data_IF_943016102891
#
_entry.id   IF_943016102891
#
_cell.length_a   1.000
_cell.length_b   1.000
_cell.length_c   1.000
_cell.angle_alpha   90.00
_cell.angle_beta   90.00
_cell.angle_gamma   90.00
#
_symmetry.space_group_name_H-M   'P 1'
#
loop_
_entity.id
_entity.type
_entity.pdbx_description
1 polymer ?
#
# COMPACT_ATOMS: atom_id res chain seq x y z
N UNK A 1 34.96 -15.67 -33.14
CA UNK A 1 34.79 -13.82 -32.95
C UNK A 1 32.81 -13.99 -32.60
N UNK A 2 33.04 -13.63 -31.26
CA UNK A 2 31.72 -13.29 -30.28
C UNK A 2 31.22 -12.47 -30.73
N UNK A 3 30.16 -12.43 -31.47
CA UNK A 3 29.44 -10.93 -31.42
C UNK A 3 28.87 -10.58 -30.25
N UNK A 4 29.80 -9.91 -29.69
CA UNK A 4 29.16 -9.00 -28.25
C UNK A 4 28.00 -8.28 -28.51
N UNK A 5 27.22 -8.63 -28.24
CA UNK A 5 25.74 -7.70 -28.46
C UNK A 5 25.80 -6.69 -28.67
N UNK A 6 25.23 -5.88 -29.57
CA UNK A 6 25.00 -4.67 -29.23
C UNK A 6 23.38 -4.23 -28.81
N UNK A 7 23.04 -5.39 -27.99
CA UNK A 7 21.79 -5.18 -27.16
C UNK A 7 22.06 -4.76 -25.47
N UNK A 8 21.03 -4.00 -24.98
CA UNK A 8 21.32 -4.19 -23.80
C UNK A 8 20.84 -5.24 -22.81
N UNK A 9 20.82 -5.25 -21.52
CA UNK A 9 20.76 -6.37 -20.70
C UNK A 9 19.63 -6.70 -20.03
N UNK A 10 18.50 -7.20 -20.52
CA UNK A 10 17.04 -7.35 -20.05
C UNK A 10 16.91 -8.02 -18.22
N UNK A 11 18.00 -8.53 -18.08
CA UNK A 11 18.47 -8.87 -16.70
C UNK A 11 18.35 -8.15 -15.75
N UNK A 12 19.34 -7.21 -16.72
CA UNK A 12 19.76 -5.84 -15.41
C UNK A 12 18.66 -5.18 -15.42
N UNK A 13 17.96 -4.95 -16.25
CA UNK A 13 16.65 -3.87 -16.09
C UNK A 13 15.13 -4.81 -14.76
N UNK A 14 15.28 -5.55 -15.31
CA UNK A 14 14.29 -6.60 -14.51
C UNK A 14 14.64 -6.69 -13.33
N UNK A 15 15.95 -7.04 -12.81
CA UNK A 15 16.54 -6.85 -11.33
C UNK A 15 15.96 -5.57 -10.69
N UNK A 16 16.89 -4.44 -11.79
CA UNK A 16 16.91 -3.18 -11.08
C UNK A 16 15.12 -2.59 -10.39
N UNK A 17 13.99 -3.20 -11.37
CA UNK A 17 12.76 -2.84 -11.71
C UNK A 17 12.44 -3.69 -10.48
N UNK A 18 12.74 -4.69 -10.61
CA UNK A 18 12.18 -6.05 -9.11
C UNK A 18 12.08 -5.21 -7.71
N UNK A 19 13.27 -4.58 -7.70
CA UNK A 19 13.82 -4.01 -6.35
C UNK A 19 13.00 -2.60 -6.54
N UNK A 20 12.44 -1.69 -6.87
CA UNK A 20 11.58 -0.75 -7.20
C UNK A 20 10.24 -1.15 -7.18
N UNK A 21 10.11 -2.46 -7.46
CA UNK A 21 8.50 -3.08 -6.96
C UNK A 21 8.66 -3.70 -6.23
N UNK A 22 9.50 -3.95 -5.12
CA UNK A 22 9.22 -4.38 -3.62
C UNK A 22 8.70 -3.10 -2.51
N UNK A 23 9.03 -1.38 -3.20
CA UNK A 23 8.26 -0.35 -2.57
C UNK A 23 6.96 -0.49 -2.60
N UNK A 24 6.24 -0.87 -3.34
CA UNK A 24 5.02 -1.17 -3.85
C UNK A 24 4.75 -2.00 -2.78
N UNK A 25 5.17 -3.69 -2.81
CA UNK A 25 4.94 -4.75 -2.20
C UNK A 25 5.02 -4.13 -0.39
N UNK A 26 6.07 -3.15 0.13
CA UNK A 26 5.82 -2.50 1.29
C UNK A 26 4.26 -1.78 1.53
N UNK A 27 3.90 -1.07 0.39
CA UNK A 27 2.70 0.23 0.42
C UNK A 27 1.77 -1.13 1.12
N UNK A 28 1.39 -2.27 0.56
CA UNK A 28 0.40 -3.08 0.44
C UNK A 28 0.53 -3.47 1.49
N UNK A 29 1.82 -3.81 2.27
CA UNK A 29 1.90 -4.69 3.38
C UNK A 29 1.63 -3.86 4.88
N UNK A 30 2.34 -2.57 4.76
CA UNK A 30 1.98 -1.74 5.93
C UNK A 30 0.21 -1.03 6.05
N UNK A 31 -0.36 -0.66 4.76
CA UNK A 31 -1.86 -0.73 4.62
C UNK A 31 -2.56 -1.75 5.45
N UNK A 32 -2.02 -3.30 4.92
CA UNK A 32 -3.32 -4.23 5.30
C UNK A 32 -2.79 -4.72 6.57
N UNK A 33 -1.85 -4.38 7.29
CA UNK A 33 -1.31 -5.09 8.79
C UNK A 33 -2.08 -5.06 9.71
N UNK A 34 -2.67 -3.88 9.43
CA UNK A 34 -3.57 -3.51 10.62
C UNK A 34 -5.01 -4.33 10.75
N UNK A 35 -5.56 -4.92 9.50
CA UNK A 35 -5.93 -5.33 10.10
C UNK A 35 -6.15 -6.97 10.87
N UNK A 36 -5.18 -7.35 10.53
CA UNK A 36 -4.93 -8.68 11.35
C UNK A 36 -4.62 -7.98 13.05
N UNK A 37 -4.34 -6.82 13.31
CA UNK A 37 -3.72 -6.39 14.61
C UNK A 37 -4.86 -5.55 15.34
N UNK A 38 -5.91 -5.24 14.61
CA UNK A 38 -7.01 -4.07 14.87
C UNK A 38 -7.16 -4.42 16.44
N UNK A 39 -7.69 -5.55 16.16
CA UNK A 39 -8.82 -5.92 17.44
C UNK A 39 -8.08 -6.09 19.14
N UNK A 40 -6.51 -6.55 18.81
CA UNK A 40 -5.21 -6.73 19.64
C UNK A 40 -5.35 -5.29 20.45
N UNK A 41 -4.89 -4.71 18.95
CA UNK A 41 -4.75 -3.54 19.38
C UNK A 41 -6.03 -2.67 20.28
N UNK A 42 -7.35 -2.80 20.02
CA UNK A 42 -8.40 -2.12 20.19
C UNK A 42 -8.21 -2.74 22.32
N UNK A 43 -8.41 -4.13 22.66
CA UNK A 43 -8.10 -4.89 23.87
C UNK A 43 -6.78 -4.00 24.60
N UNK A 44 -5.74 -4.01 23.98
CA UNK A 44 -4.43 -3.29 24.32
C UNK A 44 -5.01 -1.91 25.40
N UNK A 45 -5.65 -1.27 24.35
CA UNK A 45 -5.56 0.19 25.05
C UNK A 45 -7.08 0.34 25.83
N UNK A 46 -7.77 -0.54 25.60
CA UNK A 46 -9.08 -0.63 26.56
C UNK A 46 -8.55 -1.09 28.03
N UNK A 47 -7.81 -1.86 28.21
CA UNK A 47 -7.25 -2.24 29.41
C UNK A 47 -6.58 -0.84 29.95
N UNK A 48 -6.39 0.07 29.74
CA UNK A 48 -6.02 1.26 30.21
C UNK A 48 -6.78 1.87 31.23
N UNK A 49 -6.27 2.44 32.21
CA UNK A 49 -6.59 3.01 33.85
C UNK A 49 -6.85 4.24 33.40
N UNK A 50 -5.78 4.94 32.81
CA UNK A 50 -5.55 6.65 32.83
C UNK A 50 -6.53 7.24 32.06
N UNK A 51 -6.93 6.49 31.41
CA UNK A 51 -7.92 7.10 30.22
C UNK A 51 -8.86 6.33 29.62
N UNK A 52 -10.33 6.63 29.34
CA UNK A 52 -11.49 5.93 28.07
C UNK A 52 -11.10 5.81 27.23
N UNK A 53 -10.43 4.62 26.38
CA UNK A 53 -10.27 4.51 24.99
C UNK A 53 -11.75 3.93 24.39
N UNK A 54 -12.03 4.89 23.52
CA UNK A 54 -13.28 5.08 22.69
C UNK A 54 -13.39 4.46 21.23
N UNK A 55 -14.20 4.14 20.33
CA UNK A 55 -14.52 3.87 18.70
C UNK A 55 -13.79 4.92 18.15
N UNK A 56 -13.87 6.40 18.45
CA UNK A 56 -13.43 7.38 17.94
C UNK A 56 -11.83 7.30 17.96
N UNK A 57 -11.33 7.34 18.94
CA UNK A 57 -9.75 6.96 19.13
C UNK A 57 -9.12 6.20 17.87
N UNK A 58 -9.82 4.72 18.57
CA UNK A 58 -9.38 3.25 18.27
C UNK A 58 -9.53 3.37 16.33
N UNK A 59 -10.46 4.16 15.81
CA UNK A 59 -10.48 4.93 14.07
C UNK A 59 -9.40 5.65 13.49
N UNK A 60 -9.33 6.88 14.61
CA UNK A 60 -8.02 7.53 14.30
C UNK A 60 -6.83 6.85 14.51
N UNK A 61 -6.69 5.66 15.77
CA UNK A 61 -5.60 4.83 15.48
C UNK A 61 -5.29 3.86 14.14
N UNK A 62 -6.56 3.28 13.87
CA UNK A 62 -6.12 2.42 12.45
C UNK A 62 -6.23 3.25 11.39
N UNK A 63 -6.49 4.46 11.34
CA UNK A 63 -6.37 5.40 10.53
C UNK A 63 -4.77 5.94 10.33
N UNK A 64 -4.16 5.99 11.46
CA UNK A 64 -2.63 7.30 11.86
C UNK A 64 -2.22 6.78 10.55
N UNK A 65 -1.94 5.86 9.73
CA UNK A 65 -0.75 5.95 8.62
C UNK A 65 -1.61 6.82 7.36
N UNK A 66 -2.84 6.48 7.13
CA UNK A 66 -2.80 7.31 6.44
C UNK A 66 -3.15 9.04 6.20
N UNK A 67 -2.75 9.47 7.56
CA UNK A 67 -2.20 10.91 7.89
C UNK A 67 -0.83 11.09 7.67
N UNK A 68 0.22 10.19 7.64
CA UNK A 68 1.68 10.16 6.98
C UNK A 68 1.39 9.63 5.35
N UNK A 69 0.47 8.87 5.21
CA UNK A 69 0.91 9.04 3.73
C UNK A 69 0.12 9.93 3.39
N UNK A 70 -1.01 10.69 2.84
CA UNK A 70 -1.04 12.47 2.90
C UNK A 70 0.31 13.57 2.61
N UNK A 71 0.96 12.96 4.09
CA UNK A 71 2.06 13.86 3.79
C UNK A 71 3.78 13.52 3.16
N UNK A 72 3.57 12.47 3.38
CA UNK A 72 4.70 11.85 2.43
C UNK A 72 4.34 11.75 0.75
N UNK A 73 3.34 11.64 0.52
CA UNK A 73 2.55 11.96 -1.25
C UNK A 73 2.82 13.40 -1.32
N UNK A 74 2.36 14.64 -0.43
CA UNK A 74 2.56 15.67 -0.50
C UNK A 74 4.22 16.38 -1.00
N UNK A 75 5.04 15.55 0.01
CA UNK A 75 6.17 16.15 -0.32
C UNK A 75 7.15 14.93 -1.49
N UNK A 76 6.57 14.37 -1.81
CA UNK A 76 7.25 12.95 -2.70
C UNK A 76 8.16 13.96 -3.87
N UNK A 77 7.23 15.13 -4.43
CA UNK A 77 8.00 15.75 -5.15
C UNK A 77 9.47 16.55 -5.04
N UNK A 78 9.01 17.08 -4.34
CA UNK A 78 10.39 17.37 -3.51
C UNK A 78 11.82 17.01 -3.09
N UNK A 79 11.23 15.06 -2.22
CA UNK A 79 12.48 14.50 -1.74
C UNK A 79 12.80 13.86 -3.55
N UNK A 80 11.62 13.70 -4.38
CA UNK A 80 12.39 13.02 -5.71
C UNK A 80 13.29 13.95 -6.54
N UNK A 81 13.01 15.28 -6.37
CA UNK A 81 13.78 16.15 -7.45
C UNK A 81 15.14 16.91 -6.46
N UNK A 82 15.17 16.56 -5.01
CA UNK A 82 16.44 17.19 -4.57
C UNK A 82 17.40 15.68 -3.91
N UNK A 83 16.44 14.74 -3.26
CA UNK A 83 17.68 13.47 -3.37
C UNK A 83 17.77 12.99 -4.35
N UNK A 84 17.26 12.86 -5.22
CA UNK A 84 16.63 11.71 -6.58
C UNK A 84 15.98 10.69 -6.09
N UNK A 85 15.59 9.87 -7.02
CA UNK A 85 14.46 8.87 -6.95
C UNK A 85 15.17 7.67 -6.05
N UNK A 86 16.02 7.39 -5.94
CA UNK A 86 17.06 6.26 -5.56
C UNK A 86 17.21 6.54 -4.01
N UNK A 87 17.01 7.80 -3.47
CA UNK A 87 18.03 8.07 -2.02
C UNK A 87 16.49 8.59 -1.62
N UNK A 88 15.01 8.71 -2.25
CA UNK A 88 13.56 8.89 -1.72
C UNK A 88 13.51 7.64 -1.38
N UNK A 89 13.68 6.79 -2.34
CA UNK A 89 13.32 5.10 -1.53
C UNK A 89 13.84 4.58 -0.53
N UNK A 90 15.36 5.07 -0.15
CA UNK A 90 16.27 4.62 0.60
C UNK A 90 15.49 5.24 1.93
N UNK A 91 14.97 6.94 2.01
CA UNK A 91 14.44 7.40 3.32
C UNK A 91 13.23 6.32 3.41
N UNK A 92 11.92 6.29 2.70
CA UNK A 92 10.66 5.34 2.67
C UNK A 92 11.31 3.88 3.11
N UNK A 93 12.42 3.10 2.78
CA UNK A 93 12.93 1.84 3.53
C UNK A 93 13.04 2.49 5.11
N UNK A 94 13.80 3.64 5.55
CA UNK A 94 14.15 3.75 6.57
C UNK A 94 12.90 3.86 7.67
N UNK A 95 11.99 4.74 7.27
CA UNK A 95 10.36 4.75 7.77
C UNK A 95 10.08 3.91 7.63
N UNK A 96 9.89 2.74 6.59
CA UNK A 96 9.05 1.39 7.05
C UNK A 96 9.64 0.73 8.47
N UNK A 97 10.99 0.93 8.11
CA UNK A 97 11.45 -0.08 8.76
C UNK A 97 11.63 0.45 10.59
N UNK A 98 11.57 1.68 10.66
CA UNK A 98 11.61 2.47 11.81
C UNK A 98 10.18 2.54 12.42
N UNK A 99 9.29 2.42 11.57
CA UNK A 99 7.67 2.33 11.82
C UNK A 99 7.26 1.38 12.47
N UNK A 100 7.83 -0.25 11.58
CA UNK A 100 7.60 -1.37 12.30
C UNK A 100 8.41 -1.52 13.38
N UNK A 101 9.52 -1.21 13.87
CA UNK A 101 9.92 -1.38 14.75
C UNK A 101 9.15 -0.80 16.06
N UNK A 102 8.84 0.48 15.89
CA UNK A 102 8.40 1.08 16.75
C UNK A 102 6.85 1.08 17.43
N UNK A 103 6.36 0.15 16.07
CA UNK A 103 4.99 -0.39 16.13
C UNK A 103 5.15 -1.74 16.90
N UNK A 104 6.18 -1.94 17.08
CA UNK A 104 6.40 -3.55 17.29
C UNK A 104 6.26 -3.42 19.28
N UNK A 105 7.47 -2.28 19.70
CA UNK A 105 7.76 -2.11 20.52
C UNK A 105 7.66 -0.73 20.73
N UNK A 106 5.96 0.24 21.39
CA UNK A 106 6.26 1.50 21.07
C UNK A 106 6.71 2.20 22.60
N UNK A 107 6.80 1.38 23.37
CA UNK A 107 7.40 1.40 24.88
C UNK A 107 8.88 2.07 24.94
N UNK A 108 9.77 1.76 23.87
CA UNK A 108 10.83 1.34 23.65
C UNK A 108 11.31 3.00 24.52
N UNK A 109 12.43 3.39 25.46
CA UNK A 109 13.28 4.40 26.01
C UNK A 109 12.17 4.82 27.41
N UNK A 110 10.72 5.11 27.26
CA UNK A 110 10.11 6.08 27.80
C UNK A 110 8.74 5.82 28.68
N UNK A 111 8.42 4.25 28.08
CA UNK A 111 7.48 3.58 28.99
C UNK A 111 7.50 2.22 29.76
N UNK A 112 6.70 1.86 30.51
CA UNK A 112 6.60 0.60 31.08
C UNK A 112 6.53 -0.24 30.22
N UNK A 113 6.81 -1.22 29.64
CA UNK A 113 5.92 -2.87 28.79
C UNK A 113 4.84 -3.22 29.46
N UNK A 114 3.59 -3.26 28.71
CA UNK A 114 2.47 -3.79 28.63
C UNK A 114 1.75 -2.97 29.54
N UNK A 115 2.01 -1.54 29.71
CA UNK A 115 1.00 -0.87 30.20
C UNK A 115 0.43 0.01 29.53
N UNK A 116 -0.66 0.01 28.76
CA UNK A 116 -1.51 0.64 28.28
C UNK A 116 -1.95 2.31 28.99
N UNK A 117 -1.29 3.55 28.04
CA UNK A 117 -1.48 4.72 28.71
C UNK A 117 -1.49 5.74 27.45
N UNK A 118 -2.11 6.72 27.61
CA UNK A 118 -2.43 7.76 26.53
C UNK A 118 -1.37 8.51 25.70
N UNK A 119 -0.09 8.81 26.49
CA UNK A 119 1.25 8.98 25.99
C UNK A 119 1.78 7.77 24.91
N UNK A 120 1.46 6.38 25.64
CA UNK A 120 2.01 5.36 24.62
C UNK A 120 1.09 5.10 23.13
N UNK A 121 -0.19 5.85 23.19
CA UNK A 121 -1.38 5.93 22.69
C UNK A 121 -0.57 7.21 21.52
N UNK A 122 0.05 7.87 22.17
CA UNK A 122 -0.03 9.09 21.11
C UNK A 122 1.81 8.35 20.13
N UNK A 123 2.28 7.76 21.02
CA UNK A 123 3.72 7.40 20.65
C UNK A 123 3.63 5.91 19.19
N UNK A 124 2.76 5.17 19.80
CA UNK A 124 2.27 4.26 19.13
C UNK A 124 1.79 4.73 17.67
N UNK A 125 0.82 6.39 17.36
CA UNK A 125 0.22 6.76 16.58
C UNK A 125 1.45 7.31 15.52
N UNK A 126 2.00 8.30 16.08
CA UNK A 126 3.53 8.37 15.47
C UNK A 126 4.39 8.03 14.75
N UNK A 127 4.58 6.66 15.19
CA UNK A 127 5.36 5.82 14.58
C UNK A 127 4.76 4.72 12.95
N UNK A 128 3.27 4.95 13.38
CA UNK A 128 2.17 4.70 12.05
C UNK A 128 2.00 5.68 11.53
N UNK A 129 2.14 7.22 11.57
CA UNK A 129 2.56 8.09 10.66
C UNK A 129 3.98 8.36 10.29
N UNK A 130 4.81 7.64 10.64
CA UNK A 130 6.23 7.74 9.97
C UNK A 130 6.51 6.92 9.09
N UNK A 131 5.96 5.19 9.49
CA UNK A 131 5.23 4.24 8.02
C UNK A 131 4.72 5.17 7.08
N UNK A 132 3.49 5.88 7.27
CA UNK A 132 2.30 6.22 6.14
C UNK A 132 2.99 7.46 5.24
N UNK A 133 4.32 8.42 5.90
CA UNK A 133 4.88 8.99 5.11
C UNK A 133 6.09 8.10 4.23
N UNK A 134 6.51 7.49 4.63
CA UNK A 134 7.42 6.10 3.75
C UNK A 134 6.34 5.32 2.59
N UNK A 135 4.74 5.35 2.81
CA UNK A 135 3.79 4.56 2.32
C UNK A 135 4.15 6.36 1.37
N UNK A 136 3.42 6.82 1.60
CA UNK A 136 3.35 8.31 0.40
C UNK A 136 4.29 8.34 -0.40
N UNK A 137 5.88 8.68 0.29
CA UNK A 137 7.03 8.94 -0.31
C UNK A 137 7.06 7.51 -1.67
N UNK A 138 7.12 6.25 -1.07
CA UNK A 138 7.13 4.95 -2.01
C UNK A 138 6.22 5.09 -3.60
N UNK A 139 4.52 5.43 -2.69
CA UNK A 139 3.14 5.59 -3.59
C UNK A 139 3.77 5.94 -5.28
N UNK A 140 4.49 7.25 -4.66
CA UNK A 140 4.71 8.26 -6.41
C UNK A 140 6.11 7.77 -6.93
N UNK A 141 7.38 7.50 -5.35
CA UNK A 141 8.61 7.51 -6.23
C UNK A 141 8.92 6.08 -7.34
N UNK A 142 8.18 4.88 -6.71
CA UNK A 142 8.59 3.92 -7.11
C UNK A 142 8.06 3.86 -8.81
N UNK A 143 6.31 3.96 -9.18
CA UNK A 143 6.13 4.01 -10.31
C UNK A 143 7.18 5.41 -11.12
N UNK A 144 7.70 6.48 -10.68
CA UNK A 144 8.40 7.36 -11.29
C UNK A 144 9.76 6.64 -11.05
N UNK A 145 10.47 6.04 -10.65
CA UNK A 145 11.46 5.42 -10.78
C UNK A 145 11.64 4.29 -12.12
N UNK A 146 10.70 3.72 -12.50
CA UNK A 146 9.93 2.54 -12.69
C UNK A 146 10.49 3.02 -14.16
N UNK A 147 9.50 3.92 -14.25
CA UNK A 147 9.32 4.85 -15.28
C UNK A 147 10.09 5.56 -16.31
N UNK A 148 11.02 6.07 -15.61
CA UNK A 148 12.63 6.51 -16.07
C UNK A 148 13.64 5.56 -16.61
N UNK A 149 13.70 4.62 -16.22
CA UNK A 149 14.40 3.18 -16.46
C UNK A 149 13.96 2.37 -17.32
N UNK A 150 12.82 2.35 -17.84
CA UNK A 150 11.74 1.36 -18.38
C UNK A 150 12.08 2.21 -19.78
N UNK A 151 12.47 1.22 -20.83
CA UNK A 151 12.35 1.37 -22.12
C UNK A 151 10.96 1.38 -22.49
N UNK A 152 10.34 2.59 -23.72
CA UNK A 152 9.28 2.88 -23.99
C UNK A 152 8.38 1.53 -24.23
N UNK A 153 8.95 0.66 -24.71
CA UNK A 153 7.91 -0.46 -25.55
C UNK A 153 6.81 -1.11 -24.46
N UNK A 154 7.81 -1.18 -23.31
CA UNK A 154 7.21 -2.26 -21.78
C UNK A 154 7.35 -1.24 -20.25
N UNK A 155 7.76 -0.29 -20.85
CA UNK A 155 7.14 0.76 -19.57
C UNK A 155 5.93 0.65 -19.03
N UNK A 156 4.92 0.24 -19.47
CA UNK A 156 3.22 0.47 -19.30
C UNK A 156 3.23 -1.14 -18.38
N UNK A 157 3.65 -1.88 -18.68
CA UNK A 157 3.61 -3.20 -18.75
C UNK A 157 4.33 -3.24 -16.92
N UNK A 158 5.62 -2.47 -16.78
CA UNK A 158 6.27 -2.40 -16.25
C UNK A 158 6.16 -1.29 -14.41
N UNK A 159 5.57 -0.39 -15.05
CA UNK A 159 4.57 0.36 -13.70
C UNK A 159 3.31 -0.26 -13.62
N UNK A 160 2.55 -1.26 -14.06
CA UNK A 160 1.40 -1.75 -13.78
C UNK A 160 2.26 -3.01 -12.81
N UNK A 161 3.14 -3.73 -12.66
CA UNK A 161 3.65 -4.83 -12.24
C UNK A 161 3.91 -4.09 -10.73
N UNK A 162 4.06 -2.94 -10.68
CA UNK A 162 4.18 -1.97 -9.15
C UNK A 162 2.92 -2.09 -8.56
N UNK A 163 1.86 -1.81 -9.23
CA UNK A 163 0.35 -1.99 -9.22
C UNK A 163 -0.07 -3.36 -8.32
N UNK A 164 0.35 -4.06 -9.54
CA UNK A 164 0.33 -6.02 -8.97
C UNK A 164 1.04 -6.15 -7.49
N UNK A 165 1.89 -5.38 -7.23
CA UNK A 165 2.94 -6.21 -5.78
C UNK A 165 2.19 -5.21 -4.76
N UNK A 166 1.68 -4.23 -5.20
CA UNK A 166 0.93 -3.39 -3.71
C UNK A 166 0.50 -4.96 -3.49
N UNK A 167 -0.98 -5.23 -4.24
CA UNK A 167 -2.24 -6.08 -3.92
C UNK A 167 -1.83 -7.66 -3.13
N UNK A 168 -0.82 -7.80 -3.78
CA UNK A 168 0.63 -8.81 -3.38
C UNK A 168 0.83 -9.14 -2.43
N UNK A 169 1.17 -7.58 -1.60
CA UNK A 169 1.44 -7.24 -0.15
C UNK A 169 0.77 -7.39 0.71
N UNK A 170 -0.08 -7.03 0.21
CA UNK A 170 -1.88 -7.09 0.91
C UNK A 170 -2.04 -8.55 1.22
N UNK A 171 -1.82 -9.47 0.73
CA UNK A 171 -1.92 -10.64 0.61
C UNK A 171 -1.30 -11.86 1.33
N UNK A 172 0.38 -11.32 1.05
CA UNK A 172 1.50 -11.84 2.09
C UNK A 172 1.21 -11.46 4.12
N UNK A 173 0.75 -9.95 3.37
CA UNK A 173 0.38 -9.79 5.14
C UNK A 173 -1.22 -10.26 5.48
N UNK A 174 -1.64 -10.33 5.12
CA UNK A 174 -2.89 -11.02 5.32
C UNK A 174 -2.52 -12.89 5.84
N UNK A 175 -1.97 -13.38 4.76
CA UNK A 175 -1.49 -14.80 5.59
C UNK A 175 -0.26 -14.72 6.57
N UNK A 176 0.89 -13.29 6.85
CA UNK A 176 1.65 -13.80 7.73
C UNK A 176 0.30 -13.47 9.18
N UNK A 177 0.00 -12.14 8.90
CA UNK A 177 -1.21 -12.36 10.07
C UNK A 177 -1.74 -13.34 10.33
N UNK A 178 -2.31 -14.13 9.59
CA UNK A 178 -2.56 -15.63 10.08
C UNK A 178 -2.15 -16.76 9.99
N UNK A 179 -0.74 -16.65 10.24
CA UNK A 179 0.16 -17.68 10.62
C UNK A 179 0.67 -16.98 12.16
N UNK A 180 1.05 -15.44 12.36
CA UNK A 180 0.94 -15.17 13.68
C UNK A 180 -0.13 -15.02 14.75
N UNK A 181 -1.21 -14.99 13.96
CA UNK A 181 -2.55 -15.88 14.82
C UNK A 181 -2.43 -17.00 15.36
N UNK A 182 -2.15 -17.98 14.51
CA UNK A 182 -2.24 -19.42 14.92
C UNK A 182 -3.62 -20.19 15.40
N UNK A 183 -3.24 -20.71 16.52
CA UNK A 183 -4.14 -21.11 17.40
C UNK A 183 -4.85 -20.15 18.44
N UNK A 184 -4.40 -19.00 18.49
CA UNK A 184 -4.90 -17.72 19.33
C UNK A 184 -6.01 -17.13 18.91
N UNK A 185 -6.96 -16.69 19.64
CA UNK A 185 -8.33 -16.60 19.68
C UNK A 185 -8.15 -14.84 19.41
N UNK A 186 -9.10 -14.23 18.64
CA UNK A 186 -9.29 -12.52 18.41
C UNK A 186 -9.83 -12.62 20.62
N UNK A 187 -9.52 -11.46 20.92
CA UNK A 187 -9.98 -10.69 22.05
C UNK A 187 -11.64 -10.41 22.21
N UNK A 188 -12.20 -10.96 23.23
CA UNK A 188 -13.66 -10.48 23.24
C UNK A 188 -13.80 -9.49 24.22
N UNK A 189 -14.52 -8.18 23.25
CA UNK A 189 -14.88 -6.76 23.54
C UNK A 189 -16.16 -7.39 24.07
N UNK A 190 -16.77 -6.91 25.35
CA UNK A 190 -17.40 -6.59 25.74
C UNK A 190 -18.33 -5.12 25.85
N UNK A 191 -19.62 -4.78 25.45
CA UNK A 191 -20.06 -3.45 25.79
C UNK A 191 -21.38 -3.42 26.76
N UNK A 192 -21.20 -3.02 27.77
CA UNK A 192 -22.00 -2.53 28.71
C UNK A 192 -23.56 -2.03 28.42
N UNK A 193 -24.54 -1.86 29.22
CA UNK A 193 -25.88 -1.27 29.19
C UNK A 193 -25.65 0.37 28.49
N UNK A 194 -24.43 1.39 29.36
CA UNK A 194 -24.28 2.34 28.78
C UNK A 194 -23.24 2.24 27.38
N UNK A 195 -22.96 1.50 27.47
CA UNK A 195 -21.80 1.54 25.95
C UNK A 195 -20.46 1.84 26.07
N UNK A 196 -20.25 1.45 27.36
CA UNK A 196 -18.91 1.29 27.43
C UNK A 196 -18.44 -0.22 26.96
N UNK A 197 -16.84 0.05 26.16
CA UNK A 197 -16.55 -1.47 26.23
C UNK A 197 -15.00 -1.60 26.93
N UNK A 198 -15.57 -3.08 27.33
CA UNK A 198 -14.04 -3.65 27.97
C UNK A 198 -13.87 -5.02 27.57
N UNK A 199 -12.72 -5.47 27.89
CA UNK A 199 -12.11 -6.32 27.62
C UNK A 199 -12.97 -7.68 28.49
N UNK A 200 -12.81 -8.90 27.76
CA UNK A 200 -13.54 -10.08 28.88
C UNK A 200 -12.24 -10.69 29.35
N UNK A 201 -12.72 -10.70 30.53
CA UNK A 201 -11.68 -11.83 31.13
C UNK A 201 -11.52 -13.56 30.44
N UNK A 202 -12.48 -13.87 29.56
CA UNK A 202 -11.79 -15.39 28.98
C UNK A 202 -11.14 -14.96 27.60
N UNK A 203 -10.99 -13.38 27.26
CA UNK A 203 -9.81 -12.86 26.43
C UNK A 203 -8.38 -13.72 26.34
N UNK A 204 -7.93 -14.09 25.38
CA UNK A 204 -6.31 -14.64 24.77
C UNK A 204 -6.12 -13.75 25.37
N UNK A 205 -4.60 -13.38 26.83
CA UNK A 205 -3.65 -12.83 26.85
C UNK A 205 -2.99 -12.03 25.98
N UNK A 206 -2.33 -13.58 25.00
CA UNK A 206 -1.40 -13.50 24.11
C UNK A 206 -1.53 -12.17 22.80
N UNK A 207 -3.04 -12.45 22.67
CA UNK A 207 -3.06 -11.61 21.36
C UNK A 207 -3.93 -10.24 22.07
N UNK A 208 -3.82 -9.97 23.31
CA UNK A 208 -3.95 -8.52 23.62
C UNK A 208 -2.83 -8.15 24.04
N UNK A 209 -1.99 -8.76 24.28
CA UNK A 209 -0.64 -8.01 24.80
C UNK A 209 0.57 -8.12 23.48
N UNK A 210 0.60 -9.17 22.86
CA UNK A 210 1.68 -9.62 22.20
C UNK A 210 1.31 -9.54 20.63
N UNK A 211 0.37 -10.40 20.22
CA UNK A 211 0.14 -10.16 18.79
C UNK A 211 0.11 -9.59 17.98
N UNK A 212 -0.64 -8.37 18.32
CA UNK A 212 -0.51 -7.41 17.05
C UNK A 212 0.85 -6.86 17.27
N UNK A 213 1.36 -6.72 18.16
CA UNK A 213 3.18 -6.39 18.12
C UNK A 213 3.99 -7.13 16.72
N UNK A 214 3.61 -8.22 17.04
CA UNK A 214 4.28 -9.18 15.94
C UNK A 214 3.88 -8.93 14.91
N UNK A 215 2.93 -8.83 14.52
CA UNK A 215 2.07 -8.61 13.08
C UNK A 215 2.38 -7.05 12.79
N UNK A 216 2.79 -5.96 13.29
CA UNK A 216 3.45 -4.75 13.20
C UNK A 216 4.60 -5.27 12.42
N UNK A 217 5.37 -5.69 14.25
CA UNK A 217 7.24 -5.79 13.55
C UNK A 217 7.31 -6.56 12.40
N UNK A 218 6.46 -7.71 11.98
CA UNK A 218 6.78 -8.73 10.98
C UNK A 218 6.70 -8.03 9.39
N UNK A 219 6.57 -6.47 9.26
CA UNK A 219 7.15 -5.87 8.33
C UNK A 219 8.74 -5.20 8.35
N UNK A 220 9.10 -4.93 9.72
CA UNK A 220 10.66 -4.93 9.44
C UNK A 220 11.42 -5.86 8.80
N UNK A 221 11.58 -7.19 8.67
CA UNK A 221 12.25 -7.44 7.21
C UNK A 221 12.30 -7.23 6.45
N UNK A 222 11.12 -7.33 5.31
CA UNK A 222 10.76 -6.66 4.31
C UNK A 222 11.47 -5.13 4.15
N UNK A 223 11.23 -4.62 5.02
CA UNK A 223 11.34 -3.09 4.80
C UNK A 223 13.10 -2.95 4.95
N UNK A 224 13.76 -3.73 5.82
CA UNK A 224 15.27 -3.97 5.92
C UNK A 224 15.45 -4.43 4.63
N UNK A 225 15.16 -5.37 3.98
CA UNK A 225 15.50 -5.92 2.66
C UNK A 225 15.79 -5.31 1.33
N UNK A 226 14.18 -4.68 1.43
CA UNK A 226 14.06 -3.62 0.40
C UNK A 226 15.63 -2.30 0.46
N UNK A 227 15.56 -1.60 2.05
CA UNK A 227 15.98 -0.81 2.02
C UNK A 227 18.40 -1.59 1.94
N UNK A 228 18.30 -2.80 1.99
CA UNK A 228 19.20 -3.37 1.57
C UNK A 228 19.79 -3.34 0.31
N UNK A 229 18.64 -3.65 -0.94
CA UNK A 229 18.71 -4.07 -2.29
C UNK A 229 18.78 -2.70 -2.46
N UNK A 230 18.52 -1.39 -2.32
CA UNK A 230 18.46 -0.23 -2.90
C UNK A 230 19.83 0.27 -3.07
N UNK A 231 20.55 -0.62 -2.13
CA UNK A 231 22.30 0.19 -2.38
C UNK A 231 22.86 -0.25 -3.29
N UNK A 232 22.74 -1.25 -4.32
CA UNK A 232 22.86 -2.18 -5.19
C UNK A 232 21.73 -0.90 -6.74
N UNK A 233 20.59 -0.59 -6.33
CA UNK A 233 20.16 -0.02 -7.43
C UNK A 233 20.93 1.46 -8.00
N UNK A 234 21.04 1.65 -9.04
CA UNK A 234 21.48 2.63 -9.58
C UNK A 234 20.43 4.18 -9.37
N UNK A 235 20.47 5.27 -9.57
CA UNK A 235 20.15 6.42 -9.76
C UNK A 235 19.33 6.56 -11.25
N UNK A 236 18.41 7.11 -11.28
CA UNK A 236 17.82 7.30 -12.65
C UNK A 236 18.57 8.30 -13.69
N UNK A 237 18.84 7.83 -14.88
CA UNK A 237 19.35 8.52 -16.20
C UNK A 237 19.09 9.72 -16.40
N UNK A 238 17.30 10.25 -16.11
CA UNK A 238 17.09 11.65 -15.96
C UNK A 238 17.70 12.03 -14.38
N UNK A 239 18.04 11.69 -13.49
CA UNK A 239 18.06 12.53 -12.64
C UNK A 239 19.12 12.86 -12.67
N UNK A 240 20.30 11.77 -13.04
CA UNK A 240 21.90 11.82 -13.14
C UNK A 240 22.40 13.53 -14.28
N UNK A 241 21.38 13.44 -15.68
CA UNK A 241 21.47 14.45 -16.11
C UNK A 241 21.18 15.72 -16.01
N UNK A 242 20.14 15.61 -15.12
CA UNK A 242 19.85 16.90 -13.91
C UNK A 242 20.73 17.45 -13.09
N UNK A 243 21.65 16.75 -12.64
CA UNK A 243 22.62 17.08 -11.50
C UNK A 243 23.95 17.00 -12.71
N UNK A 244 24.33 17.36 -14.01
CA UNK A 244 25.17 16.87 -14.93
C UNK A 244 26.21 15.92 -14.83
N UNK A 245 25.71 14.97 -14.67
CA UNK A 245 26.83 13.22 -14.71
C UNK A 245 26.24 12.70 -15.62
N UNK A 246 26.20 13.22 -17.12
CA UNK A 246 25.66 12.42 -18.08
C UNK A 246 26.76 11.14 -18.29
N UNK A 247 27.96 10.81 -17.76
CA UNK A 247 29.00 9.77 -18.19
C UNK A 247 28.09 8.54 -17.60
N UNK A 248 28.02 8.61 -16.22
CA UNK A 248 26.68 7.92 -15.25
C UNK A 248 25.64 7.59 -15.49
N UNK A 249 24.70 8.50 -16.53
CA UNK A 249 23.33 8.25 -17.27
C UNK A 249 23.55 7.58 -18.30
N UNK A 250 24.41 7.75 -19.31
CA UNK A 250 24.85 7.01 -19.94
C UNK A 250 25.55 5.55 -19.77
N UNK A 251 26.32 5.28 -19.08
CA UNK A 251 26.67 3.80 -18.54
C UNK A 251 25.55 3.47 -18.03
N UNK A 252 24.56 3.92 -17.87
CA UNK A 252 23.64 2.82 -17.25
C UNK A 252 22.16 2.74 -18.27
N UNK A 253 22.10 3.89 -18.92
CA UNK A 253 21.41 3.53 -20.58
C UNK A 253 21.81 2.36 -20.95
N UNK A 254 23.32 2.32 -21.56
CA UNK A 254 23.71 1.17 -22.30
C UNK A 254 23.80 0.15 -22.11
N UNK A 255 24.02 0.19 -20.16
CA UNK A 255 23.75 -1.22 -19.41
C UNK A 255 22.12 -1.81 -20.27
N UNK A 256 20.90 -0.70 -20.05
CA UNK A 256 19.84 -1.19 -20.52
C UNK A 256 19.41 -1.44 -22.11
N UNK A 257 19.89 -0.18 -22.87
CA UNK A 257 19.59 -0.50 -24.31
C UNK A 257 20.39 -0.75 -25.12
N UNK A 258 21.77 -1.20 -24.71
CA UNK A 258 23.02 -0.98 -25.41
C UNK A 258 23.29 0.79 -26.06
N UNK A 259 24.39 0.35 -27.01
CA UNK A 259 25.75 1.60 -27.52
C UNK A 259 24.44 2.78 -27.65
N UNK A 260 24.09 2.08 -28.76
CA UNK A 260 23.38 2.87 -30.21
C UNK A 260 22.00 3.67 -29.49
N UNK A 261 21.37 3.00 -29.05
CA UNK A 261 20.45 3.82 -28.17
C UNK A 261 20.45 4.31 -26.85
N UNK A 262 21.47 4.04 -26.34
CA UNK A 262 21.85 4.57 -25.23
C UNK A 262 22.00 6.22 -25.36
N UNK A 263 22.86 6.52 -26.77
CA UNK A 263 23.32 7.71 -26.67
C UNK A 263 21.93 8.70 -27.86
N UNK A 264 21.07 7.98 -27.86
CA UNK A 264 19.93 8.51 -28.64
C UNK A 264 19.01 8.97 -27.29
N UNK A 265 18.61 8.27 -26.39
CA UNK A 265 17.59 8.20 -25.20
C UNK A 265 18.48 9.29 -24.13
N UNK A 266 19.95 9.22 -24.15
CA UNK A 266 20.56 10.54 -23.40
C UNK A 266 20.62 11.80 -23.96
N UNK A 267 20.50 11.90 -25.36
CA UNK A 267 19.73 13.25 -26.18
C UNK A 267 18.84 14.08 -25.77
N UNK A 268 17.73 12.94 -25.83
CA UNK A 268 16.67 13.50 -25.87
C UNK A 268 16.39 13.39 -24.59
N UNK A 269 16.80 12.60 -23.21
CA UNK A 269 16.62 13.11 -22.00
C UNK A 269 17.36 14.52 -21.75
N UNK A 270 18.31 15.10 -22.22
CA UNK A 270 19.00 16.25 -22.15
C UNK A 270 17.77 17.68 -22.85
N UNK A 271 17.94 17.41 -24.22
CA UNK A 271 16.67 18.34 -24.59
C UNK A 271 15.04 18.73 -23.67
N UNK A 272 14.55 17.35 -23.11
CA UNK A 272 13.88 17.50 -21.96
C UNK A 272 13.81 18.33 -20.77
N UNK A 273 15.00 17.79 -20.50
CA UNK A 273 15.44 18.04 -18.78
C UNK A 273 15.36 19.33 -18.24
N UNK A 274 15.29 20.07 -19.54
CA UNK A 274 15.32 21.93 -19.77
C UNK A 274 14.54 22.32 -19.66
N UNK A 275 13.43 21.85 -20.56
CA UNK A 275 11.75 22.26 -20.94
C UNK A 275 11.21 22.79 -19.68
N UNK A 276 11.02 23.95 -19.54
CA UNK A 276 9.76 24.35 -18.39
C UNK A 276 8.89 23.90 -18.65
N UNK A 277 8.47 23.22 -17.26
CA UNK A 277 7.51 22.63 -16.58
C UNK A 277 6.47 23.52 -17.18
N UNK A 278 5.66 22.68 -18.09
CA UNK A 278 4.37 23.57 -18.43
C UNK A 278 3.80 23.84 -16.70
N UNK A 279 2.62 25.26 -17.22
CA UNK A 279 1.99 25.55 -15.97
C UNK A 279 0.78 24.25 -15.99
N UNK A 280 0.56 23.90 -14.77
CA UNK A 280 -0.23 22.83 -14.43
C UNK A 280 -1.83 23.03 -15.25
N UNK A 281 -2.54 24.71 -15.14
CA UNK A 281 -3.60 24.87 -15.86
C UNK A 281 -3.38 24.77 -17.31
N UNK A 282 -2.16 24.84 -17.87
CA UNK A 282 -2.26 24.64 -19.83
C UNK A 282 -3.14 23.83 -19.85
N UNK A 283 -3.36 22.40 -19.19
CA UNK A 283 -4.31 21.21 -20.14
C UNK A 283 -5.82 21.29 -19.44
N UNK A 284 -6.01 22.89 -19.37
CA UNK A 284 -7.59 22.71 -18.42
C UNK A 284 -7.99 22.50 -17.32
N UNK A 285 -8.89 23.58 -16.89
CA UNK A 285 -9.02 23.58 -15.44
C UNK A 285 -10.07 22.06 -15.49
N UNK A 286 -10.55 21.67 -16.40
CA UNK A 286 -11.98 20.36 -16.10
C UNK A 286 -10.56 19.03 -15.63
N UNK A 287 -9.60 18.51 -16.43
CA UNK A 287 -8.82 17.67 -16.94
C UNK A 287 -8.66 17.68 -14.77
N UNK A 288 -8.10 18.75 -14.08
CA UNK A 288 -7.28 18.76 -12.66
C UNK A 288 -8.64 18.29 -12.12
N UNK A 289 -10.02 18.72 -12.51
CA UNK A 289 -10.87 19.18 -11.18
C UNK A 289 -11.69 17.01 -11.63
N UNK A 290 -11.61 16.89 -12.52
CA UNK A 290 -11.74 15.19 -13.22
C UNK A 290 -10.76 14.49 -12.51
N UNK A 291 -9.53 15.06 -12.26
CA UNK A 291 -8.60 13.93 -11.78
C UNK A 291 -8.90 13.74 -10.34
N UNK A 292 -8.50 15.03 -9.72
CA UNK A 292 -9.20 15.33 -8.11
C UNK A 292 -10.84 14.52 -7.75
N UNK A 293 -11.75 14.52 -8.70
CA UNK A 293 -13.03 14.19 -8.51
C UNK A 293 -12.78 12.89 -8.57
N UNK A 294 -12.13 11.92 -9.94
CA UNK A 294 -12.11 10.21 -9.49
C UNK A 294 -10.73 10.11 -8.17
N UNK A 295 -10.00 10.61 -7.90
CA UNK A 295 -8.97 10.69 -6.46
C UNK A 295 -10.36 10.32 -5.43
N UNK A 296 -10.70 11.53 -5.31
CA UNK A 296 -11.86 11.14 -3.88
C UNK A 296 -13.24 10.51 -4.08
N UNK A 297 -13.57 10.21 -4.74
CA UNK A 297 -14.48 9.13 -5.46
C UNK A 297 -13.97 7.56 -4.69
N UNK A 298 -12.78 7.32 -5.18
CA UNK A 298 -12.26 6.47 -5.11
C UNK A 298 -11.70 5.86 -3.39
N UNK A 299 -11.54 7.06 -2.87
CA UNK A 299 -11.77 6.99 -1.41
C UNK A 299 -12.84 6.54 -0.43
N UNK A 300 -13.94 7.67 -1.13
CA UNK A 300 -15.23 7.73 -0.72
C UNK A 300 -16.10 6.68 -0.63
N UNK A 301 -15.49 5.65 -1.51
CA UNK A 301 -16.14 4.26 -1.94
C UNK A 301 -16.02 3.41 -0.66
N UNK A 302 -15.35 4.05 0.70
CA UNK A 302 -14.69 3.21 1.71
C UNK A 302 -14.28 2.04 1.48
N UNK A 303 -13.15 1.61 0.68
CA UNK A 303 -13.03 0.45 0.40
C UNK A 303 -11.50 0.09 1.67
N UNK A 304 -10.78 1.02 2.10
CA UNK A 304 -9.88 1.12 3.48
C UNK A 304 -10.49 0.60 4.50
N UNK A 305 -11.90 1.20 4.71
CA UNK A 305 -12.50 0.50 5.85
C UNK A 305 -13.04 -0.89 5.65
N UNK A 306 -12.72 -1.53 4.64
CA UNK A 306 -13.22 -2.92 4.04
C UNK A 306 -11.99 -3.43 4.86
N UNK A 307 -10.99 -3.31 3.93
CA UNK A 307 -10.00 -3.67 4.18
C UNK A 307 -9.04 -3.78 5.61
N UNK A 308 -9.30 -2.99 5.78
CA UNK A 308 -9.06 -2.83 7.61
C UNK A 308 -9.25 -3.21 8.45
N UNK A 309 -10.49 -3.73 8.84
CA UNK A 309 -11.80 -4.23 9.43
C UNK A 309 -12.10 -5.44 9.04
N UNK A 310 -11.77 -6.45 7.95
CA UNK A 310 -12.17 -6.75 6.97
C UNK A 310 -11.96 -8.75 7.77
N UNK A 311 -11.08 -8.92 8.91
CA UNK A 311 -11.76 -10.11 9.97
C UNK A 311 -12.87 -9.81 10.59
N UNK A 312 -12.94 -8.48 11.29
CA UNK A 312 -14.05 -8.26 12.56
C UNK A 312 -15.15 -8.80 11.00
N UNK A 313 -15.38 -7.87 10.43
CA UNK A 313 -16.05 -7.51 9.14
C UNK A 313 -16.67 -9.15 8.74
N UNK A 314 -16.32 -10.12 8.59
CA UNK A 314 -16.17 -11.53 8.30
C UNK A 314 -16.61 -12.52 9.45
N UNK A 315 -15.84 -12.24 10.66
CA UNK A 315 -16.32 -12.91 12.02
C UNK A 315 -17.51 -12.21 12.50
N UNK A 316 -18.43 -10.75 12.39
CA UNK A 316 -19.78 -9.97 12.23
C UNK A 316 -20.47 -10.91 11.59
N UNK A 317 -20.39 -11.35 9.92
CA UNK A 317 -21.14 -11.80 9.18
C UNK A 317 -21.06 -13.63 9.64
N UNK A 318 -20.74 -14.13 10.39
CA UNK A 318 -20.35 -15.51 10.62
C UNK A 318 -19.97 -16.59 10.14
N UNK A 319 -18.87 -15.90 9.63
CA UNK A 319 -18.00 -16.97 8.64
C UNK A 319 -17.20 -17.71 9.30
N UNK A 320 -17.63 -19.37 8.76
CA UNK A 320 -17.22 -20.40 9.28
C UNK A 320 -15.25 -20.51 8.70
N UNK A 321 -14.99 -20.94 9.74
CA UNK A 321 -12.87 -21.16 9.69
C UNK A 321 -12.45 -19.51 10.28
N UNK A 322 -13.60 -18.65 10.68
CA UNK A 322 -13.07 -17.30 11.52
C UNK A 322 -12.69 -16.24 10.30
N UNK A 323 -12.97 -14.96 10.44
CA UNK A 323 -12.35 -13.98 9.90
C UNK A 323 -11.01 -13.60 9.38
N UNK A 324 -10.25 -14.34 9.66
CA UNK A 324 -8.76 -14.32 9.24
C UNK A 324 -8.58 -14.88 8.44
N UNK A 325 -8.68 -16.31 7.96
CA UNK A 325 -9.04 -17.14 6.83
C UNK A 325 -10.14 -16.50 5.64
N UNK A 326 -10.79 -15.95 5.86
CA UNK A 326 -11.54 -15.26 4.94
C UNK A 326 -10.88 -14.05 4.51
N UNK A 327 -10.26 -13.20 5.41
CA UNK A 327 -9.62 -12.40 4.93
C UNK A 327 -8.44 -12.51 3.72
N UNK A 328 -7.56 -13.82 4.04
CA UNK A 328 -6.59 -14.55 2.90
C UNK A 328 -7.31 -14.82 1.47
N UNK A 329 -8.43 -15.42 2.10
CA UNK A 329 -9.42 -15.47 0.70
C UNK A 329 -10.06 -14.51 -0.32
N UNK A 330 -10.47 -13.55 0.25
CA UNK A 330 -10.36 -12.08 0.01
C UNK A 330 -9.01 -11.46 -0.97
N UNK A 331 -8.32 -11.67 0.13
CA UNK A 331 -6.96 -11.36 -0.69
C UNK A 331 -6.51 -12.40 -1.81
N UNK A 332 -6.50 -13.45 -2.17
CA UNK A 332 -6.52 -14.08 -3.36
C UNK A 332 -7.25 -13.50 -4.62
N UNK A 333 -8.48 -13.58 -3.95
CA UNK A 333 -9.93 -12.84 -4.86
C UNK A 333 -9.05 -11.54 -5.49
N UNK A 334 -8.74 -10.67 -4.93
CA UNK A 334 -8.66 -9.26 -5.25
C UNK A 334 -7.09 -9.52 -6.01
N UNK A 335 -6.47 -10.40 -5.67
CA UNK A 335 -5.21 -10.48 -6.95
C UNK A 335 -5.96 -11.04 -8.26
N UNK A 336 -6.99 -12.35 -8.56
CA UNK A 336 -7.50 -12.43 -9.63
C UNK A 336 -8.12 -12.01 -10.12
N UNK A 337 -8.73 -10.52 -9.71
CA UNK A 337 -9.66 -9.53 -10.05
C UNK A 337 -8.64 -8.69 -10.75
N UNK A 338 -7.74 -8.30 -10.04
CA UNK A 338 -6.40 -7.31 -10.40
C UNK A 338 -5.97 -7.82 -11.80
N UNK A 339 -5.62 -9.31 -11.92
CA UNK A 339 -4.84 -9.78 -13.22
C UNK A 339 -6.53 -9.82 -14.05
N UNK A 340 -7.65 -9.72 -14.24
CA UNK A 340 -8.09 -9.75 -15.01
C UNK A 340 -8.56 -8.25 -15.26
N UNK A 341 -8.17 -7.08 -14.41
CA UNK A 341 -7.86 -5.67 -14.85
C UNK A 341 -7.03 -5.64 -15.83
N UNK A 342 -5.74 -5.69 -15.51
CA UNK A 342 -4.46 -6.29 -16.17
C UNK A 342 -4.77 -6.22 -17.82
N UNK A 343 -5.51 -7.43 -17.59
CA UNK A 343 -5.41 -8.34 -19.08
C UNK A 343 -6.94 -7.49 -20.45
N UNK A 344 -7.78 -7.27 -19.15
CA UNK A 344 -8.66 -6.20 -20.00
C UNK A 344 -8.78 -4.87 -20.78
N UNK A 345 -7.99 -4.04 -19.80
CA UNK A 345 -8.29 -2.72 -19.25
C UNK A 345 -7.91 -2.16 -20.98
N UNK A 346 -6.68 -3.03 -21.77
CA UNK A 346 -6.35 -2.58 -22.91
C UNK A 346 -7.20 -2.43 -24.34
N UNK A 347 -8.65 -3.91 -23.95
CA UNK A 347 -9.51 -4.64 -24.73
C UNK A 347 -10.68 -3.34 -25.06
N UNK A 348 -11.02 -3.28 -23.59
CA UNK A 348 -12.62 -2.60 -23.22
C UNK A 348 -12.57 -1.32 -22.97
N UNK A 349 -10.84 -0.62 -22.62
CA UNK A 349 -10.96 0.59 -22.02
C UNK A 349 -11.55 0.89 -20.89
N UNK A 350 -10.87 2.24 -20.23
CA UNK A 350 -10.78 1.90 -18.65
C UNK A 350 -12.04 2.30 -18.22
N UNK A 351 -13.26 3.40 -19.12
CA UNK A 351 -14.44 4.11 -18.85
C UNK A 351 -15.45 3.01 -19.15
N UNK A 352 -15.61 2.09 -19.60
CA UNK A 352 -16.73 0.42 -19.52
C UNK A 352 -16.07 0.09 -18.46
N UNK A 353 -15.11 -0.42 -17.65
CA UNK A 353 -14.39 -1.11 -16.55
C UNK A 353 -15.33 -0.09 -15.41
N UNK A 354 -14.87 0.66 -15.40
CA UNK A 354 -15.44 1.64 -14.05
C UNK A 354 -16.50 1.84 -14.12
N UNK A 355 -17.42 1.90 -14.92
CA UNK A 355 -19.02 1.71 -14.81
C UNK A 355 -19.35 0.28 -14.43
N UNK A 356 -18.75 -0.58 -14.98
CA UNK A 356 -19.40 -2.07 -14.76
C UNK A 356 -18.85 -2.33 -12.97
N UNK A 357 -17.49 -1.91 -12.71
CA UNK A 357 -17.12 -1.97 -11.41
C UNK A 357 -17.77 -1.20 -10.23
N UNK A 358 -18.35 0.20 -10.71
CA UNK A 358 -19.34 0.75 -10.12
C UNK A 358 -20.96 0.27 -9.77
N UNK A 359 -20.85 -0.80 -10.79
CA UNK A 359 -22.26 -1.19 -10.52
C UNK A 359 -22.05 -2.86 -9.57
N UNK A 360 -21.14 -3.18 -9.96
CA UNK A 360 -20.85 -4.19 -9.22
C UNK A 360 -20.65 -3.91 -7.41
N UNK A 361 -20.00 -3.14 -7.26
CA UNK A 361 -20.11 -2.62 -6.33
C UNK A 361 -21.16 -2.02 -5.41
N UNK A 362 -21.98 -1.15 -6.17
CA UNK A 362 -23.03 -1.06 -5.43
C UNK A 362 -23.62 -2.46 -5.43
N UNK A 363 -24.01 -3.10 -5.68
CA UNK A 363 -24.60 -4.41 -5.79
C UNK A 363 -24.26 -5.26 -4.56
N UNK A 364 -22.83 -5.49 -4.22
CA UNK A 364 -22.47 -5.77 -3.03
C UNK A 364 -22.67 -5.09 -1.87
N UNK A 365 -22.67 -3.92 -1.92
CA UNK A 365 -22.67 -3.02 -0.91
C UNK A 365 -24.37 -2.92 -0.61
N UNK A 366 -25.16 -2.98 -1.35
CA UNK A 366 -26.81 -3.36 -1.27
C UNK A 366 -26.91 -4.85 -0.53
N UNK A 367 -26.30 -5.42 -1.17
CA UNK A 367 -26.28 -7.48 -0.60
C UNK A 367 -26.25 -7.28 0.76
N UNK A 368 -24.82 -6.78 1.19
CA UNK A 368 -24.34 -6.82 2.60
C UNK A 368 -25.75 -5.54 3.56
N UNK A 369 -25.71 -4.98 3.02
CA UNK A 369 -26.79 -3.72 3.35
C UNK A 369 -27.97 -4.63 4.09
N UNK A 370 -28.67 -5.32 3.01
CA UNK A 370 -29.51 -6.27 2.80
C UNK A 370 -29.76 -7.68 3.94
N UNK A 371 -28.67 -8.34 4.07
CA UNK A 371 -27.86 -9.13 5.04
C UNK A 371 -27.96 -8.55 6.21
N UNK A 372 -27.62 -7.18 6.82
CA UNK A 372 -27.53 -7.28 7.82
C UNK A 372 -28.81 -6.79 8.58
N UNK A 373 -29.13 -6.04 7.55
CA UNK A 373 -31.13 -5.49 7.90
C UNK A 373 -31.63 -6.76 8.43
N UNK A 374 -31.87 -7.80 7.92
CA UNK A 374 -32.42 -9.06 7.81
C UNK A 374 -31.64 -10.35 8.78
N UNK A 375 -30.88 -9.60 9.31
CA UNK A 375 -29.76 -10.19 10.33
C UNK A 375 -29.22 -11.70 9.97
N UNK A 376 -29.27 -11.76 8.52
CA UNK A 376 -28.55 -12.86 7.68
C UNK A 376 -27.29 -13.10 7.88
N UNK A 377 -26.67 -14.29 8.56
CA UNK A 377 -25.49 -14.79 8.84
C UNK A 377 -25.39 -15.96 7.97
N UNK A 378 -23.58 -16.39 7.71
CA UNK A 378 -23.16 -17.22 6.79
C UNK A 378 -22.38 -16.74 5.67
N UNK A 379 -22.57 -17.56 4.83
CA UNK A 379 -21.88 -17.48 3.35
C UNK A 379 -22.24 -16.49 2.90
N UNK A 380 -23.61 -15.63 3.08
CA UNK A 380 -23.79 -14.87 1.70
C UNK A 380 -23.47 -13.50 1.99
N UNK A 381 -23.61 -12.92 3.39
CA UNK A 381 -22.53 -11.65 3.60
C UNK A 381 -21.50 -11.79 3.70
N UNK A 382 -20.52 -12.76 3.80
CA UNK A 382 -19.29 -12.76 3.70
C UNK A 382 -18.81 -12.64 1.60
N UNK A 383 -19.52 -13.58 1.19
CA UNK A 383 -19.70 -13.61 -0.30
C UNK A 383 -19.83 -12.18 -0.73
N UNK A 384 -20.96 -11.23 -0.06
CA UNK A 384 -21.39 -9.96 -0.87
C UNK A 384 -19.44 -9.21 -0.35
N UNK A 385 -19.54 -9.07 0.71
CA UNK A 385 -18.16 -8.08 0.85
C UNK A 385 -16.98 -8.60 0.03
N UNK A 386 -16.75 -9.86 -0.22
CA UNK A 386 -15.70 -10.76 -1.07
C UNK A 386 -16.06 -10.03 -2.88
N UNK A 387 -17.91 -9.69 -3.22
CA UNK A 387 -17.63 -9.38 -4.42
C UNK A 387 -17.63 -7.59 -4.72
N UNK A 388 -17.79 -6.97 -3.35
CA UNK A 388 -17.57 -5.81 -3.61
C UNK A 388 -16.14 -5.37 -3.87
N UNK A 389 -15.37 -6.20 -2.95
CA UNK A 389 -13.88 -5.97 -2.94
C UNK A 389 -13.10 -6.59 -4.12
N UNK A 390 -13.95 -7.27 -4.83
CA UNK A 390 -13.71 -7.78 -6.54
C UNK A 390 -13.49 -6.87 -7.67
N UNK A 391 -14.75 -6.52 -7.54
CA UNK A 391 -15.14 -5.43 -8.17
C UNK A 391 -14.11 -3.97 -8.29
N UNK A 392 -14.06 -3.72 -6.94
CA UNK A 392 -13.06 -2.29 -6.56
C UNK A 392 -12.11 -2.87 -7.47
N UNK A 393 -10.61 -3.83 -6.72
CA UNK A 393 -9.85 -3.99 -7.80
C UNK A 393 -9.96 -4.30 -9.08
N UNK A 394 -10.74 -4.47 -9.81
CA UNK A 394 -11.14 -4.97 -11.33
C UNK A 394 -10.81 -3.01 -11.93
N UNK A 395 -11.94 -2.49 -11.35
CA UNK A 395 -11.65 -1.10 -11.94
C UNK A 395 -11.24 -0.21 -10.92
N UNK A 396 -11.55 0.69 -9.90
CA UNK A 396 -11.62 2.12 -9.12
C UNK A 396 -9.40 1.23 -8.66
N UNK A 397 -9.69 0.22 -8.35
CA UNK A 397 -8.46 -0.13 -7.50
C UNK A 397 -6.96 -0.14 -8.55
N UNK A 398 -7.21 -0.29 -9.47
CA UNK A 398 -6.36 -0.69 -10.65
C UNK A 398 -5.99 0.43 -11.89
N UNK A 399 -6.92 0.96 -12.33
CA UNK A 399 -7.83 1.97 -13.79
C UNK A 399 -6.80 3.42 -13.22
N UNK A 400 -6.98 3.81 -12.34
CA UNK A 400 -6.65 5.40 -11.97
C UNK A 400 -5.00 5.40 -12.10
N UNK A 401 -3.81 4.31 -11.45
CA UNK A 401 -2.34 4.15 -11.81
C UNK A 401 -2.19 3.91 -13.02
N UNK A 402 -2.62 3.06 -14.20
CA UNK A 402 -2.73 2.67 -15.03
C UNK A 402 -3.00 3.60 -16.21
N UNK A 403 -3.66 4.86 -15.86
CA UNK A 403 -3.73 6.41 -16.77
C UNK A 403 -1.24 6.24 -17.96
N UNK A 404 -2.66 6.38 -19.10
CA UNK A 404 -1.07 6.54 -20.14
C UNK A 404 -0.74 8.24 -19.64
N UNK A 405 0.49 8.29 -19.48
CA UNK A 405 1.04 9.38 -20.09
C UNK A 405 0.91 9.93 -20.90
N UNK A 406 0.69 11.14 -21.23
CA UNK A 406 -0.10 12.15 -22.40
C UNK A 406 2.00 11.40 -23.44
N UNK A 407 1.09 11.36 -24.43
CA UNK A 407 2.31 11.00 -25.33
C UNK A 407 3.32 12.25 -25.58
#
# INVERSE_FOLDING_TARGET
>A
MINTTNEGSKLYLYSITSVAILGGLLFGYDTAVISGAEKGLEAFFLSASDFQYNKVMHGITSSSALIGCVLGGALSGIFASRLGRRNSLRLAAVLFFLSALGSYYPEVLFFEYGKPNMDLLIAFNLYRVLGGIGVGLASAVCPMYIAEIAPSNIRGTLVSCNQFAIIFGMLVVYFVNFLIMGDHQNPIILKDAAGVLSVSAESDMWTVYEGWRYMFGSEAFPAAFFGLLLFFVPKTPRYLVLIQQDEKAYSILEKINGKTKAQEILNDIKATAHEKTEKIFTYGVAVIVIGILLSVFQQAIGINAVLYYAPRIFENAGAEGGGMMQTVIMGIVNIVFTLVAIFTVDRFGRKPLLIIGSIGMAVGAFAVAMCDSMAIKGILPVLSVIVYAAFFMMSWGCLLYTSPSPR
#
